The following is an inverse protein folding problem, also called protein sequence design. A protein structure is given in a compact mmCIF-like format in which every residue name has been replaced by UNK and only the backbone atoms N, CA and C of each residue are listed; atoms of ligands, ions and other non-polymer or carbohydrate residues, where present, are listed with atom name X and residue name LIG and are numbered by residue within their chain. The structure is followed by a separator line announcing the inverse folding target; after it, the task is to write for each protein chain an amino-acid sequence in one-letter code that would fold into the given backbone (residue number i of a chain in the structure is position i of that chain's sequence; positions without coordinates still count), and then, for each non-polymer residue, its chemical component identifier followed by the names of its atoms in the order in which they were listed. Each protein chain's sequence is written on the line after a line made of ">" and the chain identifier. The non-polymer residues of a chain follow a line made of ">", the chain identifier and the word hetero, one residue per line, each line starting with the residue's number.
data_IF_002266254654
#
_entry.id   IF_002266254654
#
_cell.length_a   1.000
_cell.length_b   1.000
_cell.length_c   1.000
_cell.angle_alpha   90.00
_cell.angle_beta   90.00
_cell.angle_gamma   90.00
#
_symmetry.space_group_name_H-M   'P 1'
#
loop_
_entity.id
_entity.type
_entity.pdbx_description
1 polymer ?
#
# COMPACT_ATOMS: atom_id res chain seq x y z
N UNK A 1 -3.54 -33.02 16.73
CA UNK A 1 -2.81 -32.37 15.54
C UNK A 1 -2.78 -30.93 16.16
N UNK A 2 -1.33 -30.65 16.52
CA UNK A 2 -0.93 -29.85 16.57
C UNK A 2 -0.91 -28.45 15.53
N UNK A 3 -1.07 -27.16 15.96
CA UNK A 3 -1.59 -25.95 14.77
C UNK A 3 -0.09 -26.16 14.06
N UNK A 4 -0.23 -26.24 12.96
CA UNK A 4 0.62 -25.77 11.88
C UNK A 4 1.45 -24.60 11.54
N UNK A 5 3.06 -24.76 11.98
CA UNK A 5 3.46 -22.95 11.66
C UNK A 5 4.06 -22.72 10.56
N UNK A 6 3.82 -22.07 9.88
CA UNK A 6 3.68 -21.45 8.73
C UNK A 6 5.56 -21.26 8.36
N UNK A 7 6.14 -21.06 8.84
CA UNK A 7 7.63 -20.65 8.43
C UNK A 7 8.22 -22.47 8.51
N UNK A 8 7.87 -23.57 8.65
CA UNK A 8 8.37 -24.55 8.66
C UNK A 8 7.68 -24.85 7.26
N UNK A 9 6.53 -24.36 6.48
CA UNK A 9 5.47 -24.57 4.98
C UNK A 9 6.76 -24.21 4.08
N UNK A 10 7.52 -22.98 4.44
CA UNK A 10 8.03 -21.87 3.40
C UNK A 10 9.50 -23.15 3.15
N UNK A 11 9.49 -23.69 3.89
CA UNK A 11 11.36 -24.44 4.02
C UNK A 11 10.62 -25.46 3.26
N UNK A 12 9.81 -25.99 2.85
CA UNK A 12 8.93 -27.57 2.55
C UNK A 12 9.21 -27.08 0.70
N UNK A 13 9.37 -28.57 -0.25
CA UNK A 13 9.27 -28.27 -2.08
C UNK A 13 8.03 -28.52 -2.12
N UNK A 14 7.63 -28.10 -3.60
CA UNK A 14 5.96 -27.96 -3.78
C UNK A 14 5.43 -29.39 -3.56
N UNK A 15 5.99 -30.24 -3.78
CA UNK A 15 5.87 -31.70 -4.04
C UNK A 15 5.85 -32.10 -2.55
N UNK A 16 5.98 -31.89 -1.65
CA UNK A 16 6.00 -32.39 -0.02
C UNK A 16 4.56 -31.47 0.27
N UNK A 17 4.10 -30.12 -0.08
CA UNK A 17 3.42 -29.72 0.22
C UNK A 17 2.15 -30.24 -0.71
N UNK A 18 2.11 -30.56 -1.38
CA UNK A 18 0.49 -31.06 -2.34
C UNK A 18 0.67 -32.39 -1.78
N UNK A 19 1.83 -33.19 -1.31
CA UNK A 19 1.40 -34.41 -0.50
C UNK A 19 0.60 -34.32 1.02
N UNK A 20 1.30 -32.89 1.91
CA UNK A 20 0.40 -32.50 2.96
C UNK A 20 -1.20 -32.26 2.66
N UNK A 21 -0.94 -31.80 1.81
CA UNK A 21 -2.56 -30.52 1.23
C UNK A 21 -3.48 -32.09 1.49
N UNK A 22 -3.15 -33.21 0.30
CA UNK A 22 -3.96 -34.31 0.24
C UNK A 22 -4.55 -35.04 1.53
N UNK A 23 -3.57 -35.24 2.05
CA UNK A 23 -3.65 -35.67 3.16
C UNK A 23 -4.45 -34.90 4.41
N UNK A 24 -4.53 -34.01 4.35
CA UNK A 24 -5.21 -32.89 5.67
C UNK A 24 -6.77 -32.75 4.63
N UNK A 25 -6.83 -33.25 3.11
CA UNK A 25 -8.00 -33.05 3.17
C UNK A 25 -9.08 -34.43 3.01
N UNK A 26 -7.95 -35.73 2.98
CA UNK A 26 -8.48 -36.58 3.54
C UNK A 26 -9.06 -36.74 4.94
N UNK A 27 -8.17 -36.06 5.96
CA UNK A 27 -8.23 -36.02 7.35
C UNK A 27 -9.69 -35.29 7.56
N UNK A 28 -9.74 -34.15 7.17
CA UNK A 28 -11.01 -33.23 6.95
C UNK A 28 -12.29 -34.03 6.70
N UNK A 29 -12.04 -34.91 5.48
CA UNK A 29 -13.78 -35.52 4.64
C UNK A 29 -13.51 -36.68 5.84
N UNK A 30 -13.16 -37.73 6.45
CA UNK A 30 -13.39 -38.41 7.87
C UNK A 30 -13.88 -37.28 8.68
N UNK A 31 -13.44 -36.13 9.42
CA UNK A 31 -13.64 -35.80 10.06
C UNK A 31 -15.12 -35.16 9.97
N UNK A 32 -15.90 -34.94 8.90
CA UNK A 32 -16.85 -34.77 7.83
C UNK A 32 -18.26 -35.55 8.35
N UNK A 33 -17.69 -36.97 7.93
CA UNK A 33 -18.50 -38.05 8.04
C UNK A 33 -18.96 -38.10 9.30
N UNK A 34 -17.60 -38.04 10.59
CA UNK A 34 -18.28 -38.47 11.91
C UNK A 34 -19.00 -37.38 12.64
N UNK A 35 -18.76 -35.58 11.79
CA UNK A 35 -19.65 -34.72 12.19
C UNK A 35 -21.46 -35.48 12.12
N UNK A 36 -21.54 -35.82 11.31
CA UNK A 36 -22.47 -35.93 10.38
C UNK A 36 -23.15 -37.62 11.98
N UNK A 37 -22.63 -38.40 11.77
CA UNK A 37 -22.96 -39.49 12.37
C UNK A 37 -22.82 -39.57 14.06
N UNK A 38 -22.65 -37.94 14.66
CA UNK A 38 -22.68 -37.52 16.21
C UNK A 38 -21.40 -38.09 16.69
N UNK A 39 -20.39 -37.68 16.37
CA UNK A 39 -18.89 -38.36 16.88
C UNK A 39 -18.87 -37.24 17.89
N UNK A 40 -17.29 -37.83 18.43
CA UNK A 40 -17.09 -37.25 19.95
C UNK A 40 -16.74 -35.95 19.89
N UNK A 41 -17.09 -34.92 20.69
CA UNK A 41 -16.65 -33.64 20.44
C UNK A 41 -15.48 -33.07 20.57
N UNK A 42 -14.34 -33.95 21.23
CA UNK A 42 -13.11 -33.74 20.63
C UNK A 42 -12.44 -34.36 19.01
N UNK A 43 -12.99 -35.15 18.85
CA UNK A 43 -12.71 -34.99 17.28
C UNK A 43 -13.66 -33.97 16.44
N UNK A 44 -14.21 -33.10 16.68
CA UNK A 44 -15.00 -32.27 15.72
C UNK A 44 -14.64 -30.55 15.92
N UNK A 45 -14.09 -30.67 17.24
CA UNK A 45 -13.04 -29.17 17.49
C UNK A 45 -12.18 -29.35 16.47
N UNK A 46 -11.50 -30.47 16.42
CA UNK A 46 -10.18 -30.41 14.92
C UNK A 46 -10.66 -30.01 13.85
N UNK A 47 -11.82 -30.45 13.25
CA UNK A 47 -12.41 -30.01 11.43
C UNK A 47 -11.93 -28.03 11.50
N UNK A 48 -11.88 -27.23 12.33
CA UNK A 48 -11.65 -26.13 12.33
C UNK A 48 -10.35 -25.65 12.11
N UNK A 49 -9.35 -26.63 13.22
CA UNK A 49 -7.73 -26.53 13.12
C UNK A 49 -7.69 -27.00 12.02
N UNK A 50 -7.84 -27.90 10.99
CA UNK A 50 -7.82 -28.51 9.86
C UNK A 50 -8.01 -27.59 8.63
N UNK A 51 -9.19 -27.52 8.46
CA UNK A 51 -9.88 -26.18 7.30
C UNK A 51 -8.60 -24.97 7.72
N UNK A 52 -8.15 -24.38 9.03
CA UNK A 52 -7.14 -23.89 8.60
C UNK A 52 -6.17 -23.67 8.24
N UNK A 53 -5.72 -25.10 8.76
CA UNK A 53 -3.79 -25.96 8.12
C UNK A 53 -4.36 -26.22 6.68
N UNK A 54 -5.01 -26.67 6.59
CA UNK A 54 -5.19 -26.29 4.66
C UNK A 54 -5.66 -25.29 3.89
N UNK A 55 -5.81 -24.16 4.38
CA UNK A 55 -5.58 -22.63 3.92
C UNK A 55 -4.32 -22.20 4.14
N UNK A 56 -3.72 -22.37 5.10
CA UNK A 56 -1.92 -22.10 5.28
C UNK A 56 -1.34 -22.68 4.18
N UNK A 57 -1.47 -23.59 4.07
CA UNK A 57 -0.62 -24.69 2.97
C UNK A 57 -1.15 -23.94 1.52
N UNK A 58 -2.19 -23.91 1.39
CA UNK A 58 -2.55 -23.35 0.12
C UNK A 58 -2.10 -21.93 -0.40
N UNK A 59 -2.41 -21.37 0.57
CA UNK A 59 -1.65 -19.74 0.95
C UNK A 59 -0.51 -19.77 0.69
N UNK A 60 0.78 -20.62 1.20
CA UNK A 60 2.00 -20.58 1.00
C UNK A 60 2.50 -21.21 -0.72
N UNK A 61 1.39 -22.03 -1.17
CA UNK A 61 1.59 -22.70 -2.58
C UNK A 61 1.71 -21.24 -3.37
N UNK A 62 0.50 -20.62 -3.36
CA UNK A 62 -0.16 -19.70 -3.97
C UNK A 62 1.30 -18.06 -3.66
N UNK A 63 1.96 -17.61 -2.62
CA UNK A 63 2.88 -17.33 -2.30
C UNK A 63 4.27 -17.33 -3.25
N UNK A 64 4.85 -18.32 -3.09
CA UNK A 64 5.56 -19.49 -4.10
C UNK A 64 5.28 -18.84 -5.31
N UNK A 65 3.78 -19.66 -5.90
CA UNK A 65 3.93 -19.64 -7.44
C UNK A 65 3.91 -18.09 -7.95
N UNK A 66 3.03 -16.46 -7.34
CA UNK A 66 3.58 -15.99 -7.40
C UNK A 66 4.55 -15.41 -6.86
N UNK A 67 5.69 -15.34 -6.45
CA UNK A 67 7.10 -15.07 -6.11
C UNK A 67 7.68 -15.47 -7.68
N UNK A 68 7.88 -16.64 -8.03
CA UNK A 68 8.36 -17.27 -9.23
C UNK A 68 7.93 -16.48 -10.52
N UNK A 69 6.84 -16.17 -10.45
CA UNK A 69 6.46 -15.25 -11.70
C UNK A 69 7.00 -14.01 -11.51
N UNK A 70 6.75 -13.05 -10.45
CA UNK A 70 7.26 -12.04 -10.16
C UNK A 70 8.80 -11.91 -10.75
N UNK A 71 9.55 -13.25 -10.13
CA UNK A 71 10.71 -13.03 -10.71
C UNK A 71 10.99 -12.92 -12.54
N UNK A 72 10.37 -14.17 -13.01
CA UNK A 72 10.41 -14.49 -14.29
C UNK A 72 9.79 -12.55 -14.96
N UNK A 73 9.49 -12.21 -14.50
CA UNK A 73 8.66 -11.07 -15.32
C UNK A 73 9.27 -9.58 -14.68
N UNK A 74 10.24 -9.97 -13.92
CA UNK A 74 10.92 -8.32 -13.47
C UNK A 74 11.47 -7.68 -14.24
N UNK A 75 11.89 -8.40 -15.35
CA UNK A 75 12.85 -8.03 -16.49
C UNK A 75 11.72 -7.54 -17.69
N UNK A 76 10.50 -8.06 -17.54
CA UNK A 76 9.77 -7.51 -18.80
C UNK A 76 8.56 -6.37 -18.22
N UNK A 77 9.08 -5.44 -18.11
CA UNK A 77 7.89 -4.30 -17.45
C UNK A 77 6.90 -3.54 -18.36
N UNK A 78 7.13 -3.83 -19.83
CA UNK A 78 5.86 -3.42 -20.31
C UNK A 78 4.87 -3.77 -20.35
N UNK A 79 4.49 -5.51 -20.39
CA UNK A 79 3.45 -6.67 -20.60
C UNK A 79 3.42 -7.44 -19.46
N UNK A 80 2.76 -6.60 -18.53
CA UNK A 80 2.62 -7.72 -17.27
C UNK A 80 1.20 -8.45 -17.06
N UNK A 81 0.94 -9.38 -16.70
CA UNK A 81 -0.25 -10.04 -16.41
C UNK A 81 -1.00 -9.49 -15.14
N UNK A 82 -2.56 -8.83 -15.81
CA UNK A 82 -3.11 -8.00 -14.80
C UNK A 82 -3.40 -8.38 -13.17
N UNK A 83 -2.49 -9.58 -12.96
CA UNK A 83 -2.58 -10.44 -11.57
C UNK A 83 -1.54 -9.53 -10.50
N UNK A 84 -0.20 -9.27 -11.45
CA UNK A 84 0.79 -9.07 -10.75
C UNK A 84 1.03 -7.43 -10.71
N UNK A 85 0.26 -6.49 -11.82
CA UNK A 85 -0.17 -5.54 -12.20
C UNK A 85 -0.16 -5.15 -10.48
N UNK A 86 0.22 -3.78 -10.18
CA UNK A 86 -0.36 -3.11 -8.87
C UNK A 86 -1.33 -2.48 -8.96
N UNK A 87 -2.26 -2.91 -7.42
CA UNK A 87 -3.35 -2.67 -7.36
C UNK A 87 -3.90 -1.20 -6.55
N UNK A 88 -3.56 -0.18 -7.95
CA UNK A 88 -3.89 1.03 -7.78
C UNK A 88 -5.58 1.71 -8.41
N UNK A 89 -5.99 2.81 -7.69
CA UNK A 89 -7.45 3.29 -7.57
C UNK A 89 -7.44 3.29 -9.76
N UNK A 90 -8.43 3.39 -9.97
CA UNK A 90 -8.52 4.06 -11.37
C UNK A 90 -7.71 5.41 -11.94
N UNK A 91 -8.33 6.53 -11.09
CA UNK A 91 -7.73 7.49 -11.33
C UNK A 91 -6.42 7.62 -10.96
N UNK A 92 -5.25 7.23 -10.08
CA UNK A 92 -4.08 7.18 -10.00
C UNK A 92 -3.79 6.04 -10.94
N UNK A 93 -4.15 5.04 -11.66
CA UNK A 93 -3.30 4.69 -12.98
C UNK A 93 -3.92 5.47 -14.05
N UNK A 94 -4.25 6.51 -14.23
CA UNK A 94 -4.76 7.40 -15.03
C UNK A 94 -4.26 8.75 -15.20
N UNK A 95 -3.55 9.28 -14.10
CA UNK A 95 -2.60 10.36 -14.12
C UNK A 95 -1.66 10.17 -14.87
N UNK A 96 -0.79 11.62 -14.87
CA UNK A 96 0.47 11.83 -15.68
C UNK A 96 1.16 11.14 -14.47
N UNK A 97 2.82 10.50 -15.00
CA UNK A 97 3.64 10.11 -14.79
C UNK A 97 4.35 11.57 -13.76
N UNK A 98 4.91 11.79 -12.85
CA UNK A 98 5.84 12.34 -12.07
C UNK A 98 6.50 12.86 -13.13
N UNK A 99 7.36 12.43 -13.95
CA UNK A 99 8.47 13.03 -15.00
C UNK A 99 7.19 14.07 -15.66
N UNK A 100 6.20 13.10 -16.42
CA UNK A 100 5.12 13.98 -17.23
C UNK A 100 4.97 15.73 -16.83
N UNK A 101 4.44 15.42 -15.79
CA UNK A 101 4.11 16.28 -14.93
C UNK A 101 5.08 17.50 -14.27
N UNK A 102 6.32 16.97 -14.42
CA UNK A 102 7.77 17.91 -14.33
C UNK A 102 7.99 18.39 -15.71
N UNK A 103 7.94 18.00 -16.76
CA UNK A 103 8.25 18.84 -17.86
C UNK A 103 7.88 20.08 -18.23
N UNK A 104 8.83 21.13 -17.63
CA UNK A 104 9.02 22.24 -18.16
C UNK A 104 9.15 22.93 -19.78
N UNK A 105 8.64 23.92 -20.37
CA UNK A 105 9.21 24.04 -21.78
C UNK A 105 10.37 25.12 -21.73
N UNK A 106 11.53 24.55 -22.73
CA UNK A 106 12.40 25.28 -22.65
C UNK A 106 12.51 26.53 -22.45
N UNK A 107 11.69 27.89 -22.50
CA UNK A 107 11.15 28.41 -22.50
C UNK A 107 10.96 28.91 -20.68
N UNK A 108 10.16 27.83 -19.96
CA UNK A 108 9.60 28.01 -18.48
C UNK A 108 10.94 28.05 -17.62
N UNK A 109 12.22 26.84 -18.45
CA UNK A 109 13.01 26.59 -17.59
C UNK A 109 14.35 27.33 -17.77
N UNK A 110 14.34 28.62 -18.60
CA UNK A 110 15.45 29.92 -19.15
C UNK A 110 14.80 30.72 -17.80
N UNK A 111 13.60 31.10 -17.51
CA UNK A 111 13.00 31.83 -16.83
C UNK A 111 13.06 31.34 -14.99
N UNK A 112 12.85 30.23 -14.89
CA UNK A 112 13.18 29.88 -13.35
C UNK A 112 14.21 30.09 -13.70
N UNK A 113 15.25 29.47 -14.01
CA UNK A 113 16.83 29.61 -14.08
C UNK A 113 17.23 31.33 -13.56
N UNK A 114 16.65 32.25 -14.76
CA UNK A 114 16.92 33.68 -14.36
C UNK A 114 16.74 34.12 -13.44
N UNK A 115 15.09 33.91 -12.91
CA UNK A 115 14.20 34.37 -11.74
C UNK A 115 13.63 33.59 -10.98
N UNK A 116 14.81 33.02 -9.94
CA UNK A 116 14.23 32.10 -9.26
C UNK A 116 13.34 32.48 -8.00
N UNK A 117 12.78 32.29 -7.00
CA UNK A 117 12.10 32.51 -6.23
C UNK A 117 13.07 33.16 -4.77
N UNK A 118 12.95 34.29 -4.58
CA UNK A 118 14.42 33.84 -3.33
C UNK A 118 13.33 34.78 -2.07
N UNK A 119 14.22 34.19 -1.05
CA UNK A 119 13.42 34.55 0.13
C UNK A 119 13.83 36.08 0.39
N UNK A 120 13.26 37.33 1.13
CA UNK A 120 13.88 38.21 1.23
C UNK A 120 12.66 38.68 2.63
N UNK A 121 13.09 39.82 3.05
CA UNK A 121 12.68 40.44 4.66
C UNK A 121 12.26 41.66 4.04
N UNK A 122 11.70 42.58 4.36
CA UNK A 122 11.85 43.77 4.60
C UNK A 122 11.76 44.55 5.84
N UNK A 123 12.89 45.23 6.06
CA UNK A 123 12.66 45.88 7.35
C UNK A 123 11.95 46.61 7.40
N UNK A 124 10.95 46.75 8.88
CA UNK A 124 9.79 48.19 8.97
C UNK A 124 10.58 49.08 9.74
N UNK A 125 10.69 50.38 8.49
CA UNK A 125 10.53 51.68 9.47
C UNK A 125 9.87 52.66 9.70
N UNK A 126 10.21 52.78 11.33
CA UNK A 126 9.21 53.20 11.71
C UNK A 126 8.72 55.02 11.52
N UNK A 127 9.47 55.15 10.49
CA UNK A 127 9.11 56.91 9.84
C UNK A 127 7.95 57.18 9.51
N UNK A 128 7.45 55.51 8.61
CA UNK A 128 5.89 56.05 8.14
C UNK A 128 4.75 55.81 9.49
N UNK A 129 4.92 55.52 10.36
CA UNK A 129 4.03 55.02 11.41
C UNK A 129 3.58 56.69 11.99
N UNK A 130 4.70 57.80 11.82
CA UNK A 130 4.49 59.04 12.79
C UNK A 130 3.59 60.06 12.01
N UNK A 131 3.30 60.04 10.71
CA UNK A 131 3.18 60.29 9.70
C UNK A 131 1.11 60.52 9.69
N UNK A 132 1.12 59.26 9.51
CA UNK A 132 -0.18 58.84 10.02
C UNK A 132 -0.84 59.10 11.35
N UNK A 133 -0.19 59.26 12.27
CA UNK A 133 -0.54 59.92 13.75
C UNK A 133 -0.53 61.60 13.79
N UNK A 134 -0.29 62.28 13.20
CA UNK A 134 0.18 63.37 12.97
C UNK A 134 -1.14 64.21 12.39
N UNK A 135 -1.78 63.08 10.90
CA UNK A 135 -3.05 64.09 10.45
C UNK A 135 -3.90 63.73 11.39
N UNK A 136 -4.11 62.78 11.86
CA UNK A 136 -5.34 62.69 12.84
C UNK A 136 -5.11 62.85 13.79
N UNK A 137 -4.07 64.19 14.30
CA UNK A 137 -4.83 65.20 15.47
C UNK A 137 -5.10 66.46 15.00
N UNK A 138 -4.76 66.83 13.80
CA UNK A 138 -5.31 68.15 13.07
C UNK A 138 -6.99 67.80 12.57
N UNK A 139 -7.42 66.53 12.17
CA UNK A 139 -8.82 66.84 11.79
C UNK A 139 -9.51 66.84 13.01
N UNK A 140 -9.87 66.96 14.21
CA UNK A 140 -10.17 67.20 15.24
C UNK A 140 -9.75 68.22 16.21
N UNK A 141 -9.68 69.35 15.64
CA UNK A 141 -9.91 70.32 16.22
C UNK A 141 -11.72 71.18 16.30
N UNK A 142 -12.42 70.98 17.14
CA UNK A 142 -13.72 71.84 16.94
C UNK A 142 -13.64 72.85 16.47
N UNK A 143 -14.38 73.42 15.45
CA UNK A 143 -14.82 74.77 15.36
C UNK A 143 -16.14 75.02 16.48
N UNK A 144 -15.86 76.37 16.60
CA UNK A 144 -16.76 77.00 17.76
C UNK A 144 -18.34 76.56 17.59
#
# INVERSE_FOLDING_TARGET
>A
MARLKVYELRNKTKAELLSQLKDLKAELALLRVAKVTGGAPNKLSKIKLVRLSIAQVLTVISQKQKSVLREAYKKKKKYLPLDLRPKKTRAIRRRLTKHRASLKTEREKKKEVYFPLRKYAVKISYDHLMDGLQRQKNLRRPCQ
#
